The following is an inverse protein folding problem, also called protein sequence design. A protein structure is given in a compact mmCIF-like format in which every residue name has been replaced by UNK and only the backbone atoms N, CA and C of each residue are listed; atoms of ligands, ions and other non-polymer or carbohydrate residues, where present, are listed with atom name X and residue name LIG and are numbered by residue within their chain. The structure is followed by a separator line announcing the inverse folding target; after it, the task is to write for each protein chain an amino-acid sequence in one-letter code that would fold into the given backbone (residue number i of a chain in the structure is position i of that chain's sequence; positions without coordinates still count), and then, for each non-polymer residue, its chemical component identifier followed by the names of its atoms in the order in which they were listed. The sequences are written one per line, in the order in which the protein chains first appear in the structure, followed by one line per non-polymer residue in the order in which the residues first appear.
data_IF_372425248958
#
_entry.id   IF_372425248958
#
_cell.length_a   1.000
_cell.length_b   1.000
_cell.length_c   1.000
_cell.angle_alpha   90.00
_cell.angle_beta   90.00
_cell.angle_gamma   90.00
#
_symmetry.space_group_name_H-M   'P 1'
#
loop_
_entity.id
_entity.type
_entity.pdbx_description
1 polymer ?
#
# COMPACT_ATOMS: atom_id res chain seq x y z
N UNK A 1 -0.75 31.90 16.12
CA UNK A 1 -1.06 31.53 17.08
C UNK A 1 -1.77 29.69 17.29
N UNK A 2 -2.76 30.45 16.15
CA UNK A 2 -3.17 28.34 16.20
C UNK A 2 -2.81 27.65 15.76
N UNK A 3 -1.99 27.57 14.91
CA UNK A 3 -1.16 27.07 13.83
C UNK A 3 -0.30 26.05 15.04
N UNK A 4 0.49 27.16 15.66
CA UNK A 4 1.57 26.75 16.99
C UNK A 4 0.89 26.14 17.83
N UNK A 5 -0.41 26.16 18.34
CA UNK A 5 -0.87 25.48 19.36
C UNK A 5 -1.38 24.08 18.80
N UNK A 6 -1.81 24.03 17.34
CA UNK A 6 -2.04 22.59 16.54
C UNK A 6 -0.74 21.87 16.43
N UNK A 7 0.72 22.33 16.44
CA UNK A 7 1.76 22.20 16.01
C UNK A 7 2.13 21.02 17.66
N UNK A 8 2.23 21.98 18.36
CA UNK A 8 2.65 21.37 19.85
C UNK A 8 1.61 20.16 20.45
N UNK A 9 -0.11 20.14 20.08
CA UNK A 9 -0.56 19.10 20.28
C UNK A 9 -0.49 18.09 19.35
N UNK A 10 -0.16 18.18 18.68
CA UNK A 10 0.83 16.68 17.41
C UNK A 10 1.65 16.61 17.63
N UNK A 11 2.43 16.75 18.46
CA UNK A 11 3.85 16.80 19.23
C UNK A 11 3.70 15.62 20.45
N UNK A 12 2.36 15.85 21.01
CA UNK A 12 1.74 15.66 22.01
C UNK A 12 1.07 14.01 22.24
N UNK A 13 0.36 13.92 20.55
CA UNK A 13 -0.52 12.88 20.22
C UNK A 13 0.11 11.58 19.33
N UNK A 14 -0.35 10.28 19.93
CA UNK A 14 0.06 9.28 18.91
C UNK A 14 -1.04 9.46 17.13
N UNK A 15 -2.13 9.95 17.62
CA UNK A 15 -2.99 9.99 16.93
C UNK A 15 -2.08 11.08 15.53
N UNK A 16 -2.70 10.39 14.24
CA UNK A 16 -2.56 11.52 13.35
C UNK A 16 -3.30 12.76 13.72
N UNK A 17 -2.68 14.11 13.11
CA UNK A 17 -3.62 15.50 12.91
C UNK A 17 -3.42 16.13 11.67
N UNK A 18 -4.30 16.20 10.89
CA UNK A 18 -3.99 17.07 9.97
C UNK A 18 -5.24 18.21 10.06
N UNK A 19 -4.92 19.28 8.98
CA UNK A 19 -5.95 20.44 9.26
C UNK A 19 -6.44 20.58 7.58
N UNK A 20 -7.45 21.59 7.52
CA UNK A 20 -7.84 22.19 6.41
C UNK A 20 -8.18 23.67 6.62
N UNK A 21 -7.06 24.20 6.41
CA UNK A 21 -6.88 25.73 6.37
C UNK A 21 -7.41 26.55 5.46
N UNK A 22 -8.15 27.20 4.91
CA UNK A 22 -8.24 28.27 4.18
C UNK A 22 -8.24 30.12 4.23
N UNK A 23 -7.43 30.59 3.46
CA UNK A 23 -7.38 32.04 3.28
C UNK A 23 -6.25 32.38 2.27
N UNK A 24 -6.11 31.48 1.53
CA UNK A 24 -4.72 32.27 0.83
C UNK A 24 -3.70 32.71 1.27
N UNK A 25 -2.83 33.99 0.65
CA UNK A 25 -1.95 34.15 1.24
C UNK A 25 -2.17 34.85 2.91
N UNK A 26 -3.57 35.02 3.36
CA UNK A 26 -3.54 35.29 4.92
C UNK A 26 -2.97 34.05 5.48
N UNK A 27 -3.07 32.87 5.17
CA UNK A 27 -2.56 31.17 6.18
C UNK A 27 -1.14 31.20 5.97
N UNK A 28 -0.48 32.05 4.83
CA UNK A 28 0.91 31.66 4.22
C UNK A 28 1.94 31.62 5.45
N UNK A 29 1.56 32.50 6.64
CA UNK A 29 2.31 32.05 7.97
C UNK A 29 2.20 30.43 8.30
N UNK A 30 0.66 30.65 8.40
CA UNK A 30 0.03 29.48 9.58
C UNK A 30 0.95 28.53 8.62
N UNK A 31 0.80 28.08 7.74
CA UNK A 31 1.25 26.85 6.50
C UNK A 31 2.92 27.22 6.96
N UNK A 32 3.47 27.90 6.81
CA UNK A 32 4.80 27.77 7.40
C UNK A 32 5.27 26.58 8.55
N UNK A 33 4.55 27.30 9.54
CA UNK A 33 4.33 27.27 10.80
C UNK A 33 4.26 25.35 10.84
N UNK A 34 2.63 25.19 10.30
CA UNK A 34 2.52 23.65 9.78
C UNK A 34 3.49 22.65 9.59
N UNK A 35 3.65 23.33 8.69
CA UNK A 35 5.36 22.67 7.50
C UNK A 35 6.42 22.22 8.69
N UNK A 36 6.73 23.08 9.14
CA UNK A 36 7.94 23.08 10.24
C UNK A 36 7.54 21.88 11.14
N UNK A 37 6.59 21.69 11.52
CA UNK A 37 5.67 21.03 12.83
C UNK A 37 5.26 19.80 12.57
N UNK A 38 5.46 19.18 11.03
CA UNK A 38 5.36 18.47 10.53
C UNK A 38 3.44 17.85 10.41
N UNK A 39 2.98 19.15 10.42
CA UNK A 39 1.53 18.93 10.32
C UNK A 39 0.91 19.61 8.98
N UNK A 40 0.45 18.46 8.14
CA UNK A 40 -0.17 18.50 7.11
C UNK A 40 -1.18 19.46 6.54
N UNK A 41 -1.64 20.09 6.06
CA UNK A 41 -2.54 20.82 5.57
C UNK A 41 -3.45 20.79 4.54
N UNK A 42 -4.25 20.74 4.02
CA UNK A 42 -4.69 20.54 3.12
C UNK A 42 -5.95 21.82 2.74
N UNK A 43 -6.37 22.18 1.27
CA UNK A 43 -7.39 23.79 1.24
C UNK A 43 -8.91 23.09 1.34
N UNK A 44 -9.02 21.60 0.98
CA UNK A 44 -10.55 20.84 0.96
C UNK A 44 -10.50 19.99 1.99
N UNK A 45 -10.90 20.10 2.58
CA UNK A 45 -11.56 19.09 4.33
C UNK A 45 -11.57 17.36 3.33
N UNK A 46 -12.38 17.46 2.14
CA UNK A 46 -12.29 16.07 1.74
C UNK A 46 -10.79 15.54 1.19
N UNK A 47 -10.04 16.42 0.48
CA UNK A 47 -8.41 15.58 0.43
C UNK A 47 -8.03 15.52 2.33
N UNK A 48 -8.04 16.11 2.73
CA UNK A 48 -7.51 16.14 4.11
C UNK A 48 -8.45 14.52 5.35
N UNK A 49 -9.51 14.36 4.82
CA UNK A 49 -10.25 13.22 5.13
C UNK A 49 -9.82 11.90 4.07
N UNK A 50 -9.37 12.08 3.05
CA UNK A 50 -8.75 10.94 2.21
C UNK A 50 -7.36 10.34 2.42
N UNK A 51 -6.68 11.49 2.79
CA UNK A 51 -5.66 11.36 3.42
C UNK A 51 -5.74 10.58 4.67
N UNK A 52 -6.37 10.63 5.47
CA UNK A 52 -6.50 10.05 7.20
C UNK A 52 -6.89 8.47 6.26
N UNK A 53 -7.75 8.75 5.55
CA UNK A 53 -8.81 7.23 4.94
C UNK A 53 -7.47 6.19 4.99
N UNK A 54 -6.61 6.79 3.99
CA UNK A 54 -5.36 6.28 3.43
C UNK A 54 -4.64 5.48 4.30
N UNK A 55 -3.99 6.43 5.51
CA UNK A 55 -3.23 6.16 6.40
C UNK A 55 -3.86 5.04 7.02
N UNK A 56 -4.98 4.89 7.32
CA UNK A 56 -6.28 3.75 8.26
C UNK A 56 -5.93 2.48 7.13
N UNK A 57 -6.10 2.67 6.12
CA UNK A 57 -6.75 1.57 5.44
C UNK A 57 -5.23 1.34 5.42
N UNK A 58 -3.84 1.77 5.14
CA UNK A 58 -2.23 0.93 5.18
C UNK A 58 -1.82 0.59 6.51
N UNK A 59 -3.01 1.19 7.43
CA UNK A 59 -1.98 0.46 9.06
C UNK A 59 -3.04 -0.99 9.06
N UNK A 60 -4.54 -1.38 8.25
CA UNK A 60 -4.94 -2.46 8.21
C UNK A 60 -4.42 -3.24 7.77
N UNK A 61 -3.56 -2.70 6.24
CA UNK A 61 -2.82 -3.57 5.28
C UNK A 61 -1.71 -4.13 6.51
N UNK A 62 -0.70 -3.63 6.43
CA UNK A 62 0.61 -3.67 7.48
C UNK A 62 0.34 -4.81 8.70
N UNK A 63 -1.40 -4.71 9.90
CA UNK A 63 -1.87 -5.91 9.99
C UNK A 63 -1.98 -6.72 9.58
N UNK A 64 -2.27 -7.09 8.61
CA UNK A 64 -2.45 -8.03 7.52
C UNK A 64 -1.34 -9.15 8.11
N UNK A 65 -1.82 -10.86 8.49
CA UNK A 65 -0.99 -11.74 8.60
C UNK A 65 0.24 -12.06 7.36
N UNK A 66 1.15 -12.33 7.48
CA UNK A 66 1.85 -13.06 6.29
C UNK A 66 1.17 -14.28 5.73
N UNK A 67 0.24 -14.22 4.16
CA UNK A 67 -0.71 -15.03 3.44
C UNK A 67 0.14 -16.34 3.53
N UNK A 68 -0.88 -17.66 4.30
CA UNK A 68 -0.28 -19.17 4.12
C UNK A 68 -0.04 -19.27 2.82
N UNK A 69 1.03 -19.59 1.85
CA UNK A 69 1.60 -20.06 0.70
C UNK A 69 0.66 -21.09 0.85
N UNK A 70 -0.25 -21.30 -0.06
CA UNK A 70 -0.97 -22.51 -0.26
C UNK A 70 -0.08 -23.62 -0.95
N UNK A 71 0.54 -24.76 -0.70
CA UNK A 71 1.29 -25.72 -1.45
C UNK A 71 0.26 -26.80 -1.88
N UNK A 72 -0.17 -26.81 -3.29
CA UNK A 72 -0.87 -27.60 -3.89
C UNK A 72 0.11 -28.73 -3.86
N UNK A 73 -0.20 -30.37 -3.85
CA UNK A 73 0.28 -31.44 -3.71
C UNK A 73 0.25 -31.68 -5.39
N UNK A 74 1.74 -31.58 -5.42
CA UNK A 74 1.69 -31.71 -7.62
C UNK A 74 3.22 -32.54 -7.48
N UNK A 75 2.77 -33.39 -8.43
CA UNK A 75 3.92 -34.73 -8.65
C UNK A 75 4.98 -33.91 -9.48
N UNK A 76 6.00 -33.07 -8.47
CA UNK A 76 7.15 -32.20 -9.31
C UNK A 76 8.23 -32.60 -10.26
N UNK A 77 8.31 -34.05 -9.75
CA UNK A 77 9.60 -34.73 -10.74
C UNK A 77 8.76 -34.80 -12.13
N UNK A 78 7.84 -35.50 -11.96
CA UNK A 78 6.87 -35.50 -13.31
C UNK A 78 6.69 -34.22 -13.78
N UNK A 79 6.32 -32.76 -13.77
CA UNK A 79 6.29 -31.62 -14.29
C UNK A 79 7.23 -31.04 -14.40
N UNK A 80 8.58 -31.55 -13.84
CA UNK A 80 9.93 -30.89 -14.47
C UNK A 80 10.18 -31.91 -14.88
N UNK A 81 10.19 -33.24 -15.18
CA UNK A 81 10.51 -34.02 -16.68
C UNK A 81 9.82 -33.78 -17.62
N UNK A 82 8.96 -32.89 -18.04
CA UNK A 82 7.49 -32.74 -18.88
C UNK A 82 8.12 -31.19 -19.29
N UNK A 83 8.29 -30.18 -18.47
CA UNK A 83 9.12 -29.55 -18.99
C UNK A 83 10.68 -29.32 -19.58
N UNK A 84 11.48 -30.06 -18.95
CA UNK A 84 12.58 -30.43 -19.17
C UNK A 84 12.34 -31.27 -20.84
N UNK A 85 11.47 -32.00 -21.00
CA UNK A 85 11.23 -32.22 -22.23
C UNK A 85 10.79 -31.28 -23.55
N UNK A 86 10.39 -30.31 -23.05
CA UNK A 86 9.20 -29.16 -24.15
C UNK A 86 10.34 -28.13 -24.08
N UNK A 87 11.23 -27.72 -23.53
CA UNK A 87 12.21 -26.56 -23.10
C UNK A 87 13.16 -26.53 -24.13
N UNK A 88 13.33 -27.63 -24.71
CA UNK A 88 14.50 -28.18 -26.05
C UNK A 88 13.79 -27.60 -27.40
N UNK A 89 12.32 -27.95 -27.24
CA UNK A 89 11.44 -27.72 -28.65
C UNK A 89 11.07 -26.50 -28.74
N UNK A 90 11.44 -24.99 -28.15
CA UNK A 90 11.01 -23.40 -28.19
C UNK A 90 9.70 -23.56 -28.38
N UNK A 91 8.91 -24.50 -28.07
CA UNK A 91 7.49 -24.20 -27.59
C UNK A 91 6.72 -23.39 -26.01
N UNK A 92 6.40 -22.67 -26.11
CA UNK A 92 5.87 -21.79 -24.89
C UNK A 92 4.41 -22.50 -24.82
N UNK A 93 4.01 -23.40 -25.87
CA UNK A 93 2.46 -23.77 -25.15
C UNK A 93 2.97 -25.64 -24.75
N UNK A 94 2.28 -26.13 -24.14
CA UNK A 94 2.27 -27.49 -23.98
C UNK A 94 1.41 -27.78 -24.43
N UNK A 95 1.33 -29.22 -25.17
CA UNK A 95 0.60 -29.75 -26.32
C UNK A 95 -0.97 -30.41 -24.90
N UNK A 96 -1.99 -30.91 -25.51
CA UNK A 96 -2.82 -31.16 -24.42
C UNK A 96 -2.67 -32.38 -23.78
N UNK A 97 -1.88 -33.52 -24.15
CA UNK A 97 -1.29 -34.38 -23.29
C UNK A 97 -0.56 -34.18 -22.50
N UNK A 98 -0.27 -33.26 -22.65
CA UNK A 98 1.41 -32.49 -21.69
C UNK A 98 0.92 -32.30 -20.78
N UNK A 99 -0.25 -30.92 -20.93
CA UNK A 99 -1.20 -30.62 -20.30
C UNK A 99 -1.59 -31.22 -18.92
N UNK A 100 -2.88 -32.20 -19.27
CA UNK A 100 -3.17 -33.34 -19.00
C UNK A 100 -2.32 -33.70 -17.85
N UNK A 101 -0.87 -34.20 -18.05
CA UNK A 101 -0.02 -34.73 -17.19
C UNK A 101 0.28 -33.77 -15.55
N UNK A 102 0.49 -32.59 -16.06
CA UNK A 102 1.02 -31.40 -15.23
C UNK A 102 -0.46 -31.16 -14.37
N UNK A 103 -2.19 -31.48 -15.14
CA UNK A 103 -3.12 -31.22 -14.16
C UNK A 103 -3.67 -32.10 -13.23
N UNK A 104 -3.16 -33.46 -13.63
CA UNK A 104 -4.01 -34.61 -12.98
C UNK A 104 -2.98 -35.05 -12.39
#
# INVERSE_FOLDING_TARGET
MTAEVIGEISNHTEKPVVTSFMGGKRIEASLKVMCQRKVPNYSFPEKAISAVEAMHKYTLWRKKPIPEIKRIPVQREEVVSVFKKVRPAQRQSLGEDEAKQVID
#
